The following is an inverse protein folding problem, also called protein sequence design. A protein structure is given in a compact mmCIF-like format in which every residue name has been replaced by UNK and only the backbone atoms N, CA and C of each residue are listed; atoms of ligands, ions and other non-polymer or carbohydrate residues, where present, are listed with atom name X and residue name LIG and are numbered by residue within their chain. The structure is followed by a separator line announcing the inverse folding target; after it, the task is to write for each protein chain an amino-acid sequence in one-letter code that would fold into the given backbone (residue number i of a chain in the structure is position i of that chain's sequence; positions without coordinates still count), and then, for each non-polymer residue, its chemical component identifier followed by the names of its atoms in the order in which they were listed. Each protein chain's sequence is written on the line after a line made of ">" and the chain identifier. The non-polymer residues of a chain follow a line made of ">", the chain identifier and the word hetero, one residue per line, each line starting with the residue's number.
data_IF_713200187672
#
_entry.id   IF_713200187672
#
_cell.length_a   1.000
_cell.length_b   1.000
_cell.length_c   1.000
_cell.angle_alpha   90.00
_cell.angle_beta   90.00
_cell.angle_gamma   90.00
#
_symmetry.space_group_name_H-M   'P 1'
#
loop_
_entity.id
_entity.type
_entity.pdbx_description
1 polymer ?
#
# COMPACT_ATOMS: atom_id res chain seq x y z
N UNK A 1 -8.17 -0.65 -37.66
CA UNK A 1 -7.39 -1.93 -37.70
C UNK A 1 -6.07 -1.94 -36.85
N UNK A 2 -6.01 -2.37 -35.64
CA UNK A 2 -4.54 -2.42 -34.74
C UNK A 2 -4.98 -3.23 -33.26
N UNK A 3 -4.82 -4.75 -34.05
CA UNK A 3 -5.42 -6.28 -33.32
C UNK A 3 -3.93 -6.24 -31.88
N UNK A 4 -4.54 -5.93 -30.97
CA UNK A 4 -3.88 -6.01 -29.69
C UNK A 4 -4.03 -7.62 -29.26
N UNK A 5 -3.45 -8.13 -30.15
CA UNK A 5 -3.04 -9.93 -29.71
C UNK A 5 -3.26 -10.23 -28.35
N UNK A 6 -3.77 -10.36 -27.45
CA UNK A 6 -3.76 -10.69 -26.14
C UNK A 6 -2.44 -12.05 -25.86
N UNK A 7 -1.25 -11.94 -25.51
CA UNK A 7 -0.10 -12.69 -25.60
C UNK A 7 -0.95 -13.67 -24.65
N UNK A 8 -0.76 -15.12 -24.89
CA UNK A 8 -1.01 -16.79 -23.97
C UNK A 8 0.13 -16.26 -22.47
N UNK A 9 -0.41 -16.29 -21.29
CA UNK A 9 0.25 -16.24 -20.26
C UNK A 9 0.85 -17.91 -20.74
N UNK A 10 1.83 -18.09 -21.11
CA UNK A 10 2.92 -19.10 -21.06
C UNK A 10 3.27 -20.03 -19.80
N UNK A 11 2.97 -21.08 -19.30
CA UNK A 11 3.50 -21.49 -18.08
C UNK A 11 4.58 -21.57 -18.29
N UNK A 12 5.14 -21.39 -18.86
CA UNK A 12 6.82 -21.52 -19.09
C UNK A 12 7.55 -20.26 -18.78
N UNK A 13 6.65 -19.75 -18.96
CA UNK A 13 7.33 -17.59 -18.92
C UNK A 13 7.55 -17.32 -17.53
N UNK A 14 8.67 -17.07 -17.16
CA UNK A 14 9.26 -16.29 -16.16
C UNK A 14 8.82 -14.73 -15.87
N UNK A 15 7.22 -14.76 -15.65
CA UNK A 15 7.05 -13.61 -15.63
C UNK A 15 6.83 -12.84 -13.98
N UNK A 16 7.15 -11.31 -14.16
CA UNK A 16 7.72 -10.71 -12.46
C UNK A 16 6.62 -10.81 -12.30
N UNK A 17 6.45 -10.47 -10.90
CA UNK A 17 5.20 -10.23 -10.29
C UNK A 17 5.02 -8.71 -9.88
N UNK A 18 3.18 -8.73 -10.44
CA UNK A 18 2.83 -7.32 -10.40
C UNK A 18 2.50 -6.60 -9.12
N UNK A 19 2.81 -7.38 -7.50
CA UNK A 19 2.91 -6.75 -6.35
C UNK A 19 4.20 -6.62 -6.07
N UNK A 20 5.40 -7.52 -5.85
CA UNK A 20 6.65 -6.86 -5.02
C UNK A 20 7.60 -6.16 -6.28
N UNK A 21 7.14 -6.84 -7.57
CA UNK A 21 8.19 -6.37 -9.05
C UNK A 21 9.64 -7.08 -8.73
N UNK A 22 9.59 -8.19 -7.80
CA UNK A 22 10.92 -8.42 -7.62
C UNK A 22 11.19 -10.24 -7.20
N UNK A 23 9.93 -11.05 -7.22
CA UNK A 23 9.74 -11.98 -7.74
C UNK A 23 9.40 -12.20 -8.79
N UNK A 24 9.46 -14.08 -9.45
CA UNK A 24 8.87 -14.05 -9.87
C UNK A 24 7.38 -14.97 -9.89
N UNK A 25 6.02 -15.14 -10.30
CA UNK A 25 4.77 -15.85 -10.26
C UNK A 25 5.44 -17.29 -10.74
N UNK A 26 4.81 -18.13 -10.14
CA UNK A 26 5.02 -19.79 -10.53
C UNK A 26 4.08 -20.66 -10.80
N UNK A 27 3.96 -21.53 -11.04
CA UNK A 27 2.45 -21.98 -10.99
C UNK A 27 2.38 -22.99 -9.81
N UNK A 28 1.24 -23.08 -8.96
CA UNK A 28 1.34 -24.28 -7.61
C UNK A 28 1.32 -25.64 -8.36
N UNK A 29 1.79 -26.50 -8.22
CA UNK A 29 1.66 -28.38 -9.28
C UNK A 29 0.08 -28.46 -8.41
N UNK A 30 -0.46 -28.07 -7.47
CA UNK A 30 -1.14 -28.53 -6.51
C UNK A 30 -2.97 -28.40 -7.04
N UNK A 31 -2.92 -26.84 -7.54
CA UNK A 31 -4.07 -26.22 -8.31
C UNK A 31 -4.05 -25.98 -9.77
N UNK A 32 -4.83 -25.83 -10.18
CA UNK A 32 -4.85 -26.37 -12.02
C UNK A 32 -4.68 -24.86 -12.48
N UNK A 33 -4.88 -23.46 -11.41
CA UNK A 33 -5.26 -22.03 -11.95
C UNK A 33 -4.80 -21.11 -10.80
N UNK A 34 -3.83 -21.57 -10.12
CA UNK A 34 -3.48 -21.21 -8.57
C UNK A 34 -1.88 -20.78 -9.27
N UNK A 35 -1.36 -19.95 -8.74
CA UNK A 35 -0.15 -18.94 -9.26
C UNK A 35 0.68 -18.50 -8.05
N UNK A 36 1.69 -18.61 -7.58
CA UNK A 36 2.40 -18.13 -6.24
C UNK A 36 3.37 -17.30 -6.70
N UNK A 37 3.89 -16.00 -5.76
CA UNK A 37 5.39 -15.28 -6.19
C UNK A 37 6.46 -15.68 -4.93
N UNK A 38 7.56 -16.28 -5.80
CA UNK A 38 8.63 -17.29 -4.82
C UNK A 38 9.34 -15.94 -3.97
N UNK A 39 9.03 -14.92 -4.00
CA UNK A 39 9.18 -13.69 -3.38
C UNK A 39 8.26 -13.66 -2.07
N UNK A 40 7.08 -13.01 -2.87
CA UNK A 40 6.18 -12.48 -1.89
C UNK A 40 4.66 -13.63 -1.03
N UNK A 41 5.44 -14.84 -1.61
CA UNK A 41 3.95 -16.09 -1.54
C UNK A 41 2.66 -15.58 -1.86
N UNK A 42 2.50 -14.45 -2.16
CA UNK A 42 1.07 -14.16 -3.11
C UNK A 42 0.05 -15.25 -3.67
N UNK A 43 -1.21 -15.44 -3.52
CA UNK A 43 -1.67 -16.69 -4.10
C UNK A 43 -2.30 -15.67 -5.07
N UNK A 44 -1.93 -15.93 -6.34
CA UNK A 44 -3.00 -15.53 -7.75
C UNK A 44 -3.60 -16.67 -8.60
N UNK A 45 -5.02 -16.30 -8.59
CA UNK A 45 -5.88 -17.16 -9.40
C UNK A 45 -5.63 -16.38 -10.94
N UNK A 46 -5.60 -17.20 -12.23
CA UNK A 46 -5.60 -17.01 -13.11
C UNK A 46 -7.28 -17.42 -13.68
N UNK A 47 -7.94 -16.52 -14.37
CA UNK A 47 -8.79 -16.39 -14.95
C UNK A 47 -8.24 -16.40 -16.51
N UNK A 48 -8.58 -17.85 -16.68
CA UNK A 48 -8.51 -18.34 -18.65
C UNK A 48 -9.23 -17.45 -19.26
N UNK A 49 -10.81 -17.55 -18.68
CA UNK A 49 -12.05 -17.05 -20.09
C UNK A 49 -11.47 -15.55 -19.86
N UNK A 50 -10.93 -14.67 -19.00
CA UNK A 50 -11.05 -13.17 -18.77
C UNK A 50 -9.57 -13.14 -19.10
N UNK A 51 -8.39 -13.81 -18.80
CA UNK A 51 -7.06 -12.91 -19.09
C UNK A 51 -6.97 -12.37 -18.03
N UNK A 52 -7.41 -12.27 -17.02
CA UNK A 52 -7.01 -11.79 -15.77
C UNK A 52 -6.57 -12.56 -14.36
N UNK A 53 -5.53 -12.16 -14.05
CA UNK A 53 -4.82 -12.34 -13.15
C UNK A 53 -5.19 -11.73 -11.60
N UNK A 54 -5.84 -12.37 -10.70
CA UNK A 54 -6.45 -11.60 -9.57
C UNK A 54 -5.69 -12.14 -8.62
N UNK A 55 -5.70 -11.30 -7.32
CA UNK A 55 -5.45 -11.94 -6.00
C UNK A 55 -6.36 -12.43 -4.99
N UNK A 56 -6.07 -13.35 -4.68
CA UNK A 56 -7.28 -13.98 -3.69
C UNK A 56 -7.18 -13.48 -2.52
N UNK A 57 -5.81 -13.24 -1.84
CA UNK A 57 -5.17 -13.35 -0.69
C UNK A 57 -5.37 -11.56 -0.41
N UNK A 58 -5.88 -10.77 -1.26
CA UNK A 58 -5.98 -9.36 -0.74
C UNK A 58 -7.50 -8.92 -0.71
N UNK A 59 -7.88 -8.16 0.42
CA UNK A 59 -9.34 -7.56 1.02
C UNK A 59 -9.86 -7.06 -0.38
N UNK A 60 -8.42 -6.19 -1.37
CA UNK A 60 -9.06 -5.42 -2.12
C UNK A 60 -8.79 -6.54 -3.35
N UNK A 61 -10.01 -6.86 -4.24
CA UNK A 61 -10.09 -7.46 -5.71
C UNK A 61 -9.15 -6.98 -6.47
N UNK A 62 -7.16 -6.59 -6.54
CA UNK A 62 -6.54 -6.22 -7.80
C UNK A 62 -6.37 -7.25 -8.48
N UNK A 63 -6.61 -6.49 -9.94
CA UNK A 63 -7.06 -7.11 -11.09
C UNK A 63 -5.59 -6.95 -12.28
N UNK A 64 -4.74 -7.51 -12.93
CA UNK A 64 -4.07 -7.46 -13.80
C UNK A 64 -4.11 -7.76 -15.11
N UNK A 65 -4.14 -7.27 -15.76
CA UNK A 65 -3.98 -7.68 -17.29
C UNK A 65 -2.81 -8.17 -17.81
N UNK A 66 -2.34 -8.83 -18.44
CA UNK A 66 -0.71 -9.07 -19.29
C UNK A 66 -1.06 -8.49 -20.36
N UNK A 67 0.15 -7.68 -21.21
CA UNK A 67 -0.30 -7.26 -21.84
C UNK A 67 1.35 -7.56 -23.12
N UNK A 68 1.95 -8.76 -22.67
CA UNK A 68 3.03 -9.80 -23.50
C UNK A 68 4.15 -8.92 -23.15
N UNK A 69 4.48 -7.67 -22.15
CA UNK A 69 5.99 -6.87 -22.28
C UNK A 69 5.82 -6.90 -20.00
N UNK A 70 4.09 -6.33 -20.20
CA UNK A 70 4.09 -5.87 -18.78
C UNK A 70 2.59 -6.12 -18.17
N UNK A 71 2.78 -5.99 -17.23
CA UNK A 71 1.12 -6.14 -16.05
C UNK A 71 0.90 -4.51 -16.25
N UNK A 72 -0.43 -4.27 -17.06
CA UNK A 72 -1.11 -3.80 -16.67
C UNK A 72 -2.32 -3.29 -15.52
N UNK A 73 -2.37 -2.52 -14.42
CA UNK A 73 -3.36 -3.20 -13.91
C UNK A 73 -5.17 -2.78 -14.43
N UNK A 74 -5.80 -3.84 -14.11
CA UNK A 74 -7.41 -3.67 -14.86
C UNK A 74 -7.74 -2.49 -13.46
N UNK A 75 -7.62 -0.96 -13.53
CA UNK A 75 -8.26 -0.69 -12.69
C UNK A 75 -9.81 -0.45 -12.08
N UNK A 76 -9.92 -1.66 -11.28
CA UNK A 76 -10.84 -1.40 -10.36
C UNK A 76 -11.33 0.22 -10.10
N UNK A 77 -12.20 1.17 -10.55
CA UNK A 77 -11.94 2.35 -9.96
C UNK A 77 -12.57 2.82 -8.39
N UNK A 78 -11.16 2.61 -7.74
CA UNK A 78 -11.47 2.41 -6.23
C UNK A 78 -11.39 4.28 -6.17
N UNK A 79 -11.42 4.99 -6.95
CA UNK A 79 -11.28 6.56 -7.14
C UNK A 79 -12.04 6.91 -6.18
N UNK A 80 -13.73 6.46 -5.61
CA UNK A 80 -14.45 7.33 -4.67
C UNK A 80 -13.71 6.90 -3.17
N UNK A 81 -12.42 5.52 -2.97
CA UNK A 81 -12.45 5.75 -1.65
C UNK A 81 -10.97 6.56 -1.74
N UNK A 82 -10.29 6.74 -2.12
CA UNK A 82 -9.09 7.67 -2.89
C UNK A 82 -9.15 8.73 -1.83
N UNK A 83 -10.16 9.48 -2.64
CA UNK A 83 -10.49 11.42 -1.67
C UNK A 83 -10.96 10.81 -0.13
N UNK A 84 -11.44 9.79 0.05
CA UNK A 84 -12.03 9.64 1.14
C UNK A 84 -10.82 9.21 2.34
N UNK A 85 -9.97 8.73 1.53
CA UNK A 85 -8.74 8.30 2.68
C UNK A 85 -7.16 9.89 2.52
N UNK A 86 -7.74 10.47 1.49
CA UNK A 86 -6.84 11.63 1.79
C UNK A 86 -7.74 12.75 2.98
N UNK A 87 -8.98 12.82 2.73
CA UNK A 87 -9.56 13.66 3.28
C UNK A 87 -9.40 13.06 5.32
N UNK A 88 -9.42 11.82 5.17
CA UNK A 88 -9.48 11.29 6.63
C UNK A 88 -7.42 11.71 7.06
N UNK A 89 -7.01 11.39 6.38
CA UNK A 89 -5.57 11.59 6.10
C UNK A 89 -4.95 13.17 6.94
N UNK A 90 -5.78 13.79 5.88
CA UNK A 90 -5.74 15.37 6.74
C UNK A 90 -6.35 15.87 7.58
N UNK A 91 -7.61 15.18 7.69
CA UNK A 91 -7.82 15.60 9.51
C UNK A 91 -7.42 15.06 10.27
N UNK A 92 -6.80 13.87 10.77
CA UNK A 92 -5.66 13.31 11.03
C UNK A 92 -4.49 13.89 11.71
N UNK A 93 -3.92 14.79 10.34
CA UNK A 93 -2.95 15.16 10.46
C UNK A 93 -2.58 16.63 10.84
N UNK A 94 -3.77 17.27 10.70
CA UNK A 94 -3.96 18.89 10.83
C UNK A 94 -5.01 18.89 12.44
N UNK A 95 -6.18 17.88 12.26
CA UNK A 95 -7.17 18.43 13.31
C UNK A 95 -6.58 18.09 14.49
N UNK A 96 -5.57 17.27 15.07
CA UNK A 96 -5.08 17.29 16.48
C UNK A 96 -4.23 18.35 16.95
N UNK A 97 -3.25 18.51 15.61
CA UNK A 97 -2.17 19.46 15.63
C UNK A 97 -2.47 21.05 15.72
N UNK A 98 -3.88 20.91 15.09
CA UNK A 98 -4.34 22.45 14.91
C UNK A 98 -5.01 22.95 16.54
N UNK A 99 -6.14 22.07 16.82
CA UNK A 99 -6.54 22.22 17.95
C UNK A 99 -5.29 22.38 19.34
N UNK A 100 -4.29 21.72 18.75
CA UNK A 100 -3.58 21.93 20.11
C UNK A 100 -2.55 23.52 19.91
N UNK A 101 -2.18 23.79 18.61
CA UNK A 101 -2.09 25.10 18.59
C UNK A 101 -2.87 26.09 18.68
N UNK A 102 -4.26 26.25 18.51
CA UNK A 102 -5.48 26.99 18.74
C UNK A 102 -5.09 26.87 20.30
N UNK A 103 -5.31 25.97 20.88
CA UNK A 103 -5.52 25.95 22.81
C UNK A 103 -4.04 26.96 23.10
N UNK A 104 -2.90 26.88 22.51
CA UNK A 104 -2.19 27.94 22.55
C UNK A 104 -2.11 28.99 22.48
N UNK A 105 -2.59 29.72 20.92
CA UNK A 105 -2.88 30.93 20.61
C UNK A 105 -3.93 31.24 21.82
N UNK A 106 -4.72 30.86 22.31
CA UNK A 106 -6.20 31.67 22.74
C UNK A 106 -5.51 31.43 24.42
N UNK A 107 -4.01 30.82 24.56
CA UNK A 107 -3.77 30.24 25.93
C UNK A 107 -2.65 31.44 26.13
N UNK A 108 -2.31 32.05 25.94
CA UNK A 108 -0.49 32.14 25.24
C UNK A 108 0.15 31.88 26.91
N UNK A 109 0.99 30.70 27.12
CA UNK A 109 2.00 30.92 28.27
C UNK A 109 2.72 31.98 28.21
N UNK A 110 3.16 32.08 29.66
CA UNK A 110 4.06 33.15 30.68
C UNK A 110 5.14 33.17 30.17
N UNK A 111 6.04 33.98 29.40
CA UNK A 111 7.25 34.30 28.59
C UNK A 111 8.52 33.77 30.32
N UNK A 112 8.12 33.77 30.93
CA UNK A 112 9.49 32.97 31.92
C UNK A 112 9.27 32.01 32.30
N UNK A 113 8.24 31.37 32.23
CA UNK A 113 7.65 29.98 32.58
C UNK A 113 8.31 28.84 31.85
N UNK A 114 8.74 27.85 33.17
CA UNK A 114 9.18 26.60 32.48
C UNK A 114 8.29 25.97 31.32
N UNK A 115 6.90 26.28 31.28
CA UNK A 115 5.95 25.81 30.76
C UNK A 115 5.61 26.05 29.37
N UNK A 116 6.34 27.20 28.67
CA UNK A 116 6.48 27.67 27.21
C UNK A 116 7.12 26.68 26.51
N UNK A 117 8.36 25.82 27.08
CA UNK A 117 8.83 24.67 26.15
C UNK A 117 8.17 23.61 26.43
N UNK A 118 7.52 22.85 27.05
CA UNK A 118 6.75 22.22 26.97
C UNK A 118 5.33 22.14 26.15
N UNK A 119 4.76 23.21 26.45
CA UNK A 119 3.37 23.18 25.42
C UNK A 119 4.58 23.42 23.47
N UNK A 120 5.45 24.06 23.13
CA UNK A 120 6.02 23.81 22.04
C UNK A 120 6.17 22.82 21.87
N UNK A 121 6.94 22.28 22.95
CA UNK A 121 7.66 20.63 22.55
C UNK A 121 6.23 19.50 22.41
N UNK A 122 5.03 19.54 23.43
CA UNK A 122 3.57 18.74 22.87
C UNK A 122 3.58 19.06 21.80
N UNK A 123 3.14 20.26 20.92
CA UNK A 123 2.63 20.77 19.58
C UNK A 123 3.64 19.85 18.54
N UNK A 124 4.87 20.05 18.70
CA UNK A 124 5.94 19.58 17.82
C UNK A 124 5.71 17.70 17.81
N UNK A 125 5.66 17.30 19.12
CA UNK A 125 5.91 15.59 18.93
C UNK A 125 4.27 15.26 18.61
N UNK A 126 3.02 15.77 18.70
CA UNK A 126 2.10 15.65 18.25
C UNK A 126 1.66 15.94 16.83
N UNK A 127 2.30 17.28 16.45
CA UNK A 127 2.64 17.25 14.82
C UNK A 127 3.26 15.62 14.69
N UNK A 128 4.80 15.30 14.74
CA UNK A 128 5.01 14.08 14.17
C UNK A 128 4.51 12.90 14.12
N UNK A 129 3.87 12.74 15.44
CA UNK A 129 3.13 11.50 15.67
C UNK A 129 1.69 11.21 14.64
N UNK A 130 1.30 12.74 14.58
CA UNK A 130 -0.18 12.29 13.57
C UNK A 130 0.37 12.34 12.14
N UNK A 131 1.15 12.98 11.64
CA UNK A 131 1.81 13.05 10.67
C UNK A 131 2.18 11.24 9.99
N UNK A 132 3.17 10.73 10.65
CA UNK A 132 3.44 9.51 11.02
C UNK A 132 2.12 8.62 10.85
N UNK A 133 0.80 8.54 11.39
CA UNK A 133 0.30 8.08 11.40
C UNK A 133 -0.84 8.17 10.08
N UNK A 134 -0.47 9.68 9.59
CA UNK A 134 -1.44 9.59 8.58
C UNK A 134 -0.40 9.24 7.01
N UNK A 135 0.16 9.21 7.52
CA UNK A 135 1.80 8.75 6.22
C UNK A 135 1.60 7.10 6.28
N UNK A 136 1.77 6.47 7.25
CA UNK A 136 1.40 5.10 7.19
C UNK A 136 -0.46 4.89 6.96
N UNK A 137 -1.52 5.30 6.96
CA UNK A 137 -2.39 5.34 6.54
C UNK A 137 -2.45 5.12 4.93
N UNK A 138 -1.74 6.16 4.46
CA UNK A 138 -1.47 6.06 3.12
C UNK A 138 -0.49 5.08 2.41
N UNK A 139 -0.01 5.06 3.04
CA UNK A 139 1.44 3.88 2.73
C UNK A 139 0.58 2.45 2.32
N UNK A 140 0.02 2.30 3.50
CA UNK A 140 -1.07 1.37 3.72
C UNK A 140 -2.17 0.83 2.31
N UNK A 141 -2.97 2.20 1.74
CA UNK A 141 -3.95 2.53 1.20
C UNK A 141 -3.18 2.06 0.10
N UNK A 142 -2.50 2.64 -0.90
CA UNK A 142 -1.13 2.45 -1.60
C UNK A 142 -0.66 1.51 -2.14
N UNK A 143 -0.34 0.42 -1.22
CA UNK A 143 0.79 -0.96 -1.04
C UNK A 143 1.55 -0.30 -1.77
N UNK A 144 2.50 0.90 -1.52
CA UNK A 144 3.87 1.13 -2.23
C UNK A 144 4.75 -0.05 -2.17
N UNK A 145 5.33 -0.24 -3.29
CA UNK A 145 6.05 -1.96 -3.73
C UNK A 145 7.42 -1.68 -2.93
N UNK A 146 7.60 -0.43 -2.23
CA UNK A 146 9.49 -0.64 -1.67
C UNK A 146 8.76 -0.99 0.12
N UNK A 147 7.52 -0.47 0.26
CA UNK A 147 6.50 -0.54 1.47
C UNK A 147 6.44 -2.23 2.08
N UNK A 148 5.76 -2.81 0.82
CA UNK A 148 5.61 -4.38 1.32
C UNK A 148 6.67 -5.44 1.01
N UNK A 149 7.62 -4.82 0.30
CA UNK A 149 9.44 -5.46 0.12
C UNK A 149 10.06 -4.96 1.57
N UNK A 150 9.73 -4.35 1.61
CA UNK A 150 10.95 -3.96 3.72
C UNK A 150 9.87 -4.78 4.97
N UNK A 151 8.09 -4.65 4.69
CA UNK A 151 7.37 -5.40 5.53
C UNK A 151 7.59 -6.95 5.23
N UNK A 152 7.53 -7.35 4.35
CA UNK A 152 7.81 -8.41 4.20
C UNK A 152 9.43 -9.40 4.50
N UNK A 153 10.52 -8.57 4.31
CA UNK A 153 11.72 -8.99 4.97
C UNK A 153 11.57 -8.52 6.15
N UNK A 154 10.72 -8.05 7.08
CA UNK A 154 10.95 -7.47 8.12
C UNK A 154 10.27 -9.16 8.81
N UNK A 155 9.56 -9.30 8.22
CA UNK A 155 8.29 -10.63 8.58
C UNK A 155 9.37 -11.89 8.49
N UNK A 156 9.79 -12.19 7.46
CA UNK A 156 11.18 -13.40 7.34
C UNK A 156 12.25 -13.54 8.11
N UNK A 157 12.50 -12.29 8.58
CA UNK A 157 13.61 -12.02 9.76
C UNK A 157 13.31 -12.44 10.89
N UNK A 158 12.16 -11.59 10.90
CA UNK A 158 11.50 -12.69 12.79
C UNK A 158 11.26 -14.33 12.70
N UNK A 159 10.54 -14.85 11.81
CA UNK A 159 9.99 -16.31 11.46
C UNK A 159 11.09 -16.84 11.58
N UNK A 160 12.49 -16.05 10.80
CA UNK A 160 13.90 -17.10 10.97
C UNK A 160 14.94 -16.81 12.37
N UNK A 161 14.38 -16.13 13.41
CA UNK A 161 14.84 -16.55 14.44
C UNK A 161 13.94 -16.98 16.13
#
# INVERSE_FOLDING_TARGET
>A
MGWSVLAPLDDRDQHPCPICRHGQIQPMPMMEDAWSCDFCRHLFTLDLQSRILRVEDSTQPLQWRWLGRSWQPVRYSNEALTPTIWLLAVILAIGPVGLIGFSQYLFPPLPSSRSVGFGQGWLISAAIGHFILAAWLVLEHYQWPLYVSLKLRWQDWRSNR
#
